data_IF_241747624415
#
_entry.id   IF_241747624415
#
_cell.length_a   1.000
_cell.length_b   1.000
_cell.length_c   1.000
_cell.angle_alpha   90.00
_cell.angle_beta   90.00
_cell.angle_gamma   90.00
#
_symmetry.space_group_name_H-M   'P 1'
#
loop_
_entity.id
_entity.type
_entity.pdbx_description
1 polymer ?
#
# COMPACT_ATOMS: atom_id res chain seq x y z
N UNK A 1 26.84 -14.45 -6.28
CA UNK A 1 26.04 -14.93 -4.66
C UNK A 1 25.91 -13.42 -4.44
N UNK A 2 24.34 -13.31 -3.88
CA UNK A 2 24.04 -12.55 -2.98
C UNK A 2 24.53 -12.50 -1.64
N UNK A 3 24.98 -11.67 -0.52
CA UNK A 3 25.69 -11.96 0.84
C UNK A 3 24.71 -12.07 1.32
N UNK A 4 24.37 -13.27 1.59
CA UNK A 4 22.95 -14.10 2.60
C UNK A 4 23.83 -13.61 4.47
N UNK A 5 22.89 -13.20 5.31
CA UNK A 5 23.20 -12.79 6.50
C UNK A 5 21.56 -13.82 7.76
N UNK A 6 22.05 -14.23 7.99
CA UNK A 6 21.37 -15.31 8.46
C UNK A 6 21.53 -15.25 9.78
N UNK A 7 21.75 -14.28 10.66
CA UNK A 7 22.19 -13.61 12.43
C UNK A 7 20.77 -13.26 12.83
N UNK A 8 20.15 -13.95 13.62
CA UNK A 8 19.34 -13.51 14.65
C UNK A 8 19.60 -12.53 15.43
N UNK A 9 18.43 -11.47 14.87
CA UNK A 9 18.53 -9.88 15.50
C UNK A 9 17.34 -10.05 16.93
N UNK A 10 16.19 -11.21 16.70
CA UNK A 10 15.12 -10.85 17.73
C UNK A 10 14.71 -12.44 17.80
N UNK A 11 14.00 -12.33 19.26
CA UNK A 11 13.24 -14.34 19.21
C UNK A 11 12.23 -13.93 19.66
N UNK A 12 11.26 -14.13 19.44
CA UNK A 12 9.80 -13.89 19.78
C UNK A 12 9.25 -15.04 21.59
N UNK A 13 8.97 -13.86 22.31
CA UNK A 13 8.75 -14.23 23.74
C UNK A 13 7.38 -15.57 23.58
N UNK A 14 8.36 -16.33 24.24
CA UNK A 14 7.34 -17.55 24.44
C UNK A 14 7.05 -18.74 22.64
N UNK A 15 7.99 -18.15 22.11
CA UNK A 15 7.99 -19.27 20.59
C UNK A 15 8.66 -20.45 21.08
N UNK A 16 8.78 -21.10 19.94
CA UNK A 16 9.51 -22.60 19.39
C UNK A 16 11.19 -22.23 19.33
N UNK A 17 11.32 -21.14 19.41
CA UNK A 17 12.68 -20.55 19.00
C UNK A 17 13.46 -20.65 20.71
N UNK A 18 12.73 -19.94 21.65
CA UNK A 18 12.88 -19.09 22.43
C UNK A 18 13.11 -20.76 23.32
N UNK A 19 11.88 -21.61 23.18
CA UNK A 19 12.19 -22.71 24.08
C UNK A 19 13.36 -24.08 23.59
N UNK A 20 13.68 -24.07 22.45
CA UNK A 20 14.74 -24.74 21.87
C UNK A 20 16.10 -23.76 22.22
N UNK A 21 16.25 -22.85 23.21
CA UNK A 21 17.21 -22.44 23.46
C UNK A 21 18.07 -21.68 22.49
N UNK A 22 17.56 -20.78 21.35
CA UNK A 22 18.09 -20.21 20.26
C UNK A 22 18.38 -18.76 21.32
N UNK A 23 19.45 -17.98 20.92
CA UNK A 23 19.91 -16.66 21.64
C UNK A 23 19.58 -15.81 20.00
N UNK A 24 19.58 -14.33 20.52
CA UNK A 24 19.94 -13.23 19.77
C UNK A 24 21.29 -13.29 19.35
N UNK A 25 22.14 -13.11 18.20
CA UNK A 25 23.37 -13.38 17.60
C UNK A 25 23.77 -14.47 17.22
N UNK A 26 22.72 -15.64 17.63
CA UNK A 26 22.74 -16.79 16.88
C UNK A 26 22.82 -16.85 15.62
N UNK A 27 23.28 -17.74 14.13
CA UNK A 27 23.13 -17.93 12.96
C UNK A 27 22.39 -19.36 12.94
N UNK A 28 21.29 -18.93 12.01
CA UNK A 28 20.79 -20.36 11.25
C UNK A 28 21.47 -20.29 9.72
N UNK A 29 21.93 -21.69 9.84
CA UNK A 29 22.74 -22.58 8.88
C UNK A 29 22.43 -22.96 8.25
N UNK A 30 21.14 -24.35 8.47
CA UNK A 30 20.23 -24.94 7.54
C UNK A 30 19.28 -25.13 8.01
N UNK A 31 17.97 -25.28 7.64
CA UNK A 31 16.70 -25.66 7.98
C UNK A 31 16.76 -27.78 6.86
N UNK A 32 16.12 -28.12 7.87
CA UNK A 32 16.49 -29.96 7.57
C UNK A 32 17.14 -30.31 6.54
N UNK A 33 18.34 -29.80 6.65
CA UNK A 33 19.50 -30.35 5.79
C UNK A 33 19.71 -29.54 4.68
N UNK A 34 18.52 -28.51 4.51
CA UNK A 34 18.47 -28.00 3.19
C UNK A 34 19.41 -26.20 3.42
N UNK A 35 20.60 -25.56 2.79
CA UNK A 35 20.69 -24.29 2.56
C UNK A 35 19.32 -24.01 2.09
N UNK A 36 19.34 -22.03 2.67
CA UNK A 36 18.41 -21.43 2.16
C UNK A 36 19.19 -19.89 1.81
N UNK A 37 18.61 -19.08 1.16
CA UNK A 37 19.11 -18.23 0.54
C UNK A 37 18.33 -16.64 0.74
N UNK A 38 16.96 -16.86 1.32
CA UNK A 38 15.85 -16.11 1.45
C UNK A 38 14.99 -16.26 1.91
N UNK A 39 13.99 -15.46 2.77
CA UNK A 39 13.00 -15.23 3.89
C UNK A 39 11.88 -16.35 3.22
N UNK A 40 11.81 -16.18 2.34
CA UNK A 40 10.57 -16.98 1.29
C UNK A 40 11.04 -18.85 1.77
N UNK A 41 12.11 -19.13 1.33
CA UNK A 41 12.83 -20.25 1.94
C UNK A 41 12.87 -20.69 2.77
N UNK A 42 13.56 -19.63 4.22
CA UNK A 42 13.11 -19.95 5.22
C UNK A 42 11.58 -20.14 5.83
N UNK A 43 10.57 -19.63 5.46
CA UNK A 43 8.98 -19.68 5.56
C UNK A 43 8.52 -20.92 4.86
N UNK A 44 9.16 -21.06 4.13
CA UNK A 44 8.88 -22.81 3.20
C UNK A 44 9.50 -23.73 3.90
N UNK A 45 10.38 -24.29 4.44
CA UNK A 45 11.65 -24.84 4.94
C UNK A 45 10.96 -25.25 6.38
N UNK A 46 10.85 -24.02 6.94
CA UNK A 46 10.17 -24.36 8.30
C UNK A 46 8.56 -24.70 8.74
N UNK A 47 7.77 -24.55 7.32
CA UNK A 47 6.44 -24.48 7.29
C UNK A 47 6.41 -26.63 7.45
N UNK A 48 6.95 -27.15 8.34
CA UNK A 48 6.81 -28.65 8.42
C UNK A 48 6.14 -29.05 9.93
N UNK A 49 5.77 -30.22 10.01
CA UNK A 49 5.72 -30.54 11.77
C UNK A 49 6.90 -30.76 12.20
N UNK A 50 7.57 -31.27 11.81
CA UNK A 50 8.96 -31.53 12.67
C UNK A 50 10.23 -30.86 11.85
N UNK A 51 10.88 -29.94 12.74
CA UNK A 51 11.77 -28.58 11.79
C UNK A 51 13.42 -29.15 12.41
N UNK A 52 14.25 -29.39 11.83
CA UNK A 52 15.58 -29.41 12.19
C UNK A 52 16.44 -28.32 12.12
N UNK A 53 16.72 -27.54 12.92
CA UNK A 53 17.73 -26.26 12.77
C UNK A 53 19.29 -27.07 12.99
N UNK A 54 19.90 -26.10 12.33
CA UNK A 54 21.64 -26.09 12.24
C UNK A 54 21.74 -25.00 12.91
N UNK A 55 22.48 -24.67 13.93
CA UNK A 55 22.30 -23.01 14.80
C UNK A 55 24.27 -23.11 15.16
N UNK A 56 24.77 -21.92 14.12
CA UNK A 56 26.15 -21.58 14.65
C UNK A 56 25.58 -20.65 15.97
N UNK A 57 26.47 -21.18 17.05
CA UNK A 57 25.99 -20.26 18.26
C UNK A 57 27.09 -19.41 17.93
N UNK A 58 27.06 -17.89 19.61
CA UNK A 58 28.36 -16.88 18.88
C UNK A 58 29.57 -17.45 19.78
N UNK A 59 29.70 -18.49 20.37
CA UNK A 59 31.24 -19.11 20.36
C UNK A 59 31.62 -20.05 19.66
N UNK A 60 30.89 -20.34 18.25
CA UNK A 60 31.47 -21.04 17.29
C UNK A 60 31.21 -22.09 17.49
N UNK A 61 30.73 -22.94 18.07
CA UNK A 61 29.87 -24.01 18.32
C UNK A 61 28.85 -24.26 17.67
N UNK A 62 28.53 -25.84 16.71
CA UNK A 62 27.14 -25.88 16.08
C UNK A 62 26.58 -26.74 16.72
N UNK A 63 25.31 -26.21 17.24
CA UNK A 63 23.93 -27.00 17.30
C UNK A 63 23.09 -27.53 16.46
N UNK A 64 22.67 -28.80 16.68
CA UNK A 64 21.64 -29.27 15.86
C UNK A 64 20.27 -29.90 16.43
N UNK A 65 19.28 -28.93 16.47
CA UNK A 65 18.29 -28.96 17.10
C UNK A 65 16.78 -29.51 16.53
N UNK A 66 16.18 -30.45 16.49
CA UNK A 66 15.14 -30.74 16.21
C UNK A 66 13.75 -30.25 17.04
N UNK A 67 12.67 -29.37 16.37
CA UNK A 67 11.71 -29.45 17.47
C UNK A 67 10.12 -29.72 16.38
N UNK A 68 9.51 -29.79 17.14
CA UNK A 68 8.13 -30.18 16.76
C UNK A 68 7.52 -28.41 16.68
N UNK A 69 6.66 -28.53 15.56
CA UNK A 69 6.02 -27.22 14.78
C UNK A 69 4.82 -27.48 14.57
N UNK A 70 3.76 -27.23 14.63
CA UNK A 70 2.31 -27.32 14.41
C UNK A 70 1.86 -25.96 13.29
N UNK A 71 3.09 -26.02 12.01
CA UNK A 71 3.01 -25.11 10.89
C UNK A 71 3.13 -24.00 11.34
N UNK A 72 3.67 -23.62 12.88
CA UNK A 72 3.22 -21.49 12.99
C UNK A 72 4.83 -21.58 12.65
N UNK A 73 4.59 -20.20 13.03
CA UNK A 73 6.35 -19.31 12.85
C UNK A 73 7.57 -19.90 14.26
N UNK A 74 7.81 -20.25 13.75
CA UNK A 74 9.73 -20.18 15.09
C UNK A 74 9.59 -19.40 15.72
N UNK A 75 9.17 -18.39 15.32
CA UNK A 75 9.69 -16.85 16.34
C UNK A 75 11.20 -16.59 16.00
N UNK A 76 11.48 -16.26 14.86
CA UNK A 76 13.06 -15.24 14.63
C UNK A 76 12.74 -14.52 13.64
N UNK A 77 13.55 -13.36 14.03
CA UNK A 77 13.72 -12.14 13.09
C UNK A 77 15.06 -12.57 12.52
N UNK A 78 15.58 -12.06 11.88
CA UNK A 78 17.13 -11.68 11.20
C UNK A 78 17.30 -10.07 11.35
N UNK A 79 18.70 -10.34 11.41
CA UNK A 79 19.45 -8.34 11.29
C UNK A 79 18.98 -7.90 9.68
N UNK A 80 18.92 -8.89 8.70
CA UNK A 80 18.40 -8.25 7.60
C UNK A 80 17.05 -9.22 7.22
N UNK A 81 15.60 -8.21 6.92
CA UNK A 81 14.26 -8.75 7.31
C UNK A 81 14.14 -9.99 5.97
N UNK A 82 14.86 -9.69 5.00
CA UNK A 82 15.19 -10.25 3.77
C UNK A 82 16.33 -11.87 3.68
N UNK A 83 16.85 -11.66 4.95
CA UNK A 83 18.34 -12.48 4.63
C UNK A 83 19.05 -11.98 3.66
N UNK A 84 18.89 -11.44 2.61
CA UNK A 84 19.58 -10.91 1.56
C UNK A 84 19.48 -9.68 1.18
N UNK A 85 20.02 -8.57 0.60
CA UNK A 85 19.65 -7.17 0.08
C UNK A 85 18.47 -7.30 -1.34
N UNK A 86 17.04 -6.54 -1.06
CA UNK A 86 16.08 -6.10 -1.49
C UNK A 86 16.26 -5.76 -2.99
N UNK A 87 15.43 -6.29 -3.98
CA UNK A 87 15.92 -6.50 -5.46
C UNK A 87 15.33 -4.60 -5.66
N UNK A 88 15.82 -4.20 -6.42
CA UNK A 88 15.63 -3.18 -7.14
C UNK A 88 15.33 -2.93 -8.07
N UNK A 89 14.11 -1.95 -9.03
CA UNK A 89 13.55 -1.88 -10.12
C UNK A 89 14.46 -1.65 -11.38
N UNK A 90 14.45 -2.55 -11.68
CA UNK A 90 15.15 -2.08 -13.47
C UNK A 90 14.75 -1.56 -14.73
N UNK A 91 13.22 -0.93 -14.42
CA UNK A 91 12.54 -0.29 -15.22
C UNK A 91 12.58 1.05 -15.64
N UNK A 92 12.10 1.96 -16.64
CA UNK A 92 12.00 3.49 -16.76
C UNK A 92 11.33 3.45 -16.88
N UNK A 93 10.02 3.43 -15.91
CA UNK A 93 8.48 3.59 -16.35
C UNK A 93 8.24 4.92 -17.00
N UNK A 94 7.48 5.40 -18.02
CA UNK A 94 7.36 6.31 -18.70
C UNK A 94 6.02 7.32 -17.72
N UNK A 95 5.41 6.56 -15.79
CA UNK A 95 4.71 7.43 -15.23
C UNK A 95 5.73 7.14 -13.76
N UNK A 96 6.57 6.79 -14.03
CA UNK A 96 7.61 6.24 -12.56
C UNK A 96 7.40 7.20 -11.72
N UNK A 97 7.08 7.54 -10.51
CA UNK A 97 6.43 8.49 -9.49
C UNK A 97 7.72 8.84 -8.52
N UNK A 98 8.76 7.73 -8.21
CA UNK A 98 9.96 8.05 -7.75
C UNK A 98 10.66 8.96 -8.44
N UNK A 99 10.63 8.75 -9.88
CA UNK A 99 11.85 9.41 -10.84
C UNK A 99 10.88 11.06 -11.10
N UNK A 100 9.79 11.29 -10.60
CA UNK A 100 9.41 12.97 -10.20
C UNK A 100 9.65 13.22 -9.15
N UNK A 101 10.58 12.73 -7.80
CA UNK A 101 10.75 12.87 -6.89
C UNK A 101 11.68 14.18 -6.73
N UNK A 102 11.55 15.34 -6.24
CA UNK A 102 12.41 16.63 -5.96
C UNK A 102 14.07 15.59 -5.68
N UNK A 103 15.03 16.49 -5.84
CA UNK A 103 15.79 15.71 -4.94
C UNK A 103 16.57 16.26 -4.41
N UNK A 104 17.28 15.75 -3.20
CA UNK A 104 18.12 16.05 -1.78
C UNK A 104 16.85 15.63 -0.86
N UNK A 105 16.17 14.27 -1.48
CA UNK A 105 15.43 13.76 -0.06
C UNK A 105 16.29 12.55 0.70
N UNK A 106 15.66 12.07 1.36
CA UNK A 106 16.34 11.19 1.91
C UNK A 106 16.37 9.82 0.94
N UNK A 107 17.30 8.99 1.34
CA UNK A 107 17.93 8.02 0.44
C UNK A 107 16.92 6.93 -0.28
N UNK A 108 16.18 6.26 0.97
CA UNK A 108 14.68 5.78 1.01
C UNK A 108 14.12 5.76 0.37
N UNK A 109 13.47 7.17 -0.20
CA UNK A 109 12.08 7.26 -0.62
C UNK A 109 13.23 7.13 -2.60
N UNK A 110 13.98 7.27 -2.82
CA UNK A 110 14.50 6.77 -4.25
C UNK A 110 14.91 5.55 -4.50
N UNK A 111 14.64 4.46 -3.53
CA UNK A 111 14.69 3.18 -3.64
C UNK A 111 13.36 2.65 -4.52
N UNK A 112 13.47 1.86 -5.94
CA UNK A 112 12.56 1.44 -6.41
C UNK A 112 12.31 0.04 -6.38
N UNK A 113 11.42 -0.38 -5.39
CA UNK A 113 10.87 -1.94 -5.19
C UNK A 113 10.35 -2.60 -6.41
N UNK A 114 10.76 -3.75 -6.82
CA UNK A 114 10.58 -4.71 -7.60
C UNK A 114 10.93 -6.07 -7.17
N UNK A 115 10.72 -6.58 -5.95
CA UNK A 115 11.12 -7.34 -5.05
C UNK A 115 10.05 -8.50 -5.20
N UNK A 116 9.83 -9.82 -5.38
CA UNK A 116 8.52 -10.55 -4.68
C UNK A 116 8.43 -11.09 -3.87
N UNK A 117 9.23 -11.00 -2.80
CA UNK A 117 9.10 -11.11 -1.19
C UNK A 117 8.31 -10.25 -0.66
N UNK A 118 9.11 -9.13 -1.22
CA UNK A 118 8.34 -7.43 -0.36
C UNK A 118 6.31 -7.57 -1.06
N UNK A 119 6.70 -8.37 -2.41
CA UNK A 119 5.26 -8.39 -2.75
C UNK A 119 4.62 -9.31 -1.77
N UNK A 120 4.92 -10.76 -1.57
CA UNK A 120 4.50 -11.49 -0.62
C UNK A 120 4.13 -10.60 0.80
N UNK A 121 5.29 -10.48 1.11
CA UNK A 121 5.16 -10.21 2.99
C UNK A 121 4.44 -8.69 3.29
N UNK A 122 4.65 -7.61 2.27
CA UNK A 122 3.90 -6.21 2.38
C UNK A 122 3.04 -5.57 1.43
N UNK A 123 2.85 -6.79 0.61
CA UNK A 123 1.56 -6.46 -0.21
C UNK A 123 1.94 -5.26 -1.22
N UNK A 124 3.42 -4.89 -1.78
CA UNK A 124 4.15 -4.10 -2.28
C UNK A 124 4.05 -5.12 -4.04
N UNK A 125 4.32 -3.76 -5.19
CA UNK A 125 3.35 -4.00 -6.66
C UNK A 125 4.76 -4.43 -7.69
N UNK A 126 4.91 -6.07 -7.99
CA UNK A 126 5.87 -6.28 -8.99
C UNK A 126 5.48 -5.97 -9.95
N UNK A 127 6.68 -6.17 -10.91
CA UNK A 127 6.24 -5.72 -12.29
C UNK A 127 6.83 -6.94 -13.24
N UNK A 128 6.76 -8.19 -12.14
CA UNK A 128 7.48 -9.65 -13.13
C UNK A 128 8.66 -9.00 -14.00
N UNK A 129 9.31 -8.20 -13.94
CA UNK A 129 10.17 -7.76 -15.16
C UNK A 129 12.02 -8.44 -14.82
N UNK A 130 11.90 -8.04 -13.36
CA UNK A 130 12.87 -8.62 -12.45
C UNK A 130 14.01 -10.00 -12.29
N UNK A 131 12.38 -11.00 -12.74
CA UNK A 131 12.40 -12.42 -12.25
C UNK A 131 12.88 -12.92 -13.50
N UNK A 132 13.84 -14.24 -13.51
CA UNK A 132 14.29 -15.64 -14.40
C UNK A 132 12.89 -16.62 -14.42
N UNK A 133 12.71 -17.43 -14.92
CA UNK A 133 12.19 -18.78 -15.14
C UNK A 133 12.28 -19.45 -14.25
N UNK A 134 13.83 -19.62 -13.64
CA UNK A 134 13.95 -20.11 -12.16
C UNK A 134 13.47 -19.92 -11.21
N UNK A 135 13.45 -18.38 -10.56
CA UNK A 135 12.70 -17.58 -10.05
C UNK A 135 10.67 -17.59 -9.78
N UNK A 136 10.53 -17.79 -11.46
CA UNK A 136 8.84 -18.10 -11.23
C UNK A 136 8.95 -19.21 -10.85
N UNK A 137 9.51 -20.56 -11.25
CA UNK A 137 9.38 -22.19 -11.27
C UNK A 137 9.38 -22.28 -9.70
N UNK A 138 10.58 -21.64 -9.16
CA UNK A 138 10.36 -21.27 -7.53
C UNK A 138 9.95 -20.66 -6.69
N UNK A 139 8.85 -19.47 -7.19
CA UNK A 139 7.51 -19.15 -6.55
C UNK A 139 6.16 -20.34 -6.79
N UNK A 140 6.62 -20.93 -7.71
CA UNK A 140 5.13 -21.76 -8.01
C UNK A 140 5.52 -23.04 -7.29
N UNK A 141 6.78 -23.46 -7.14
CA UNK A 141 7.02 -24.56 -6.05
C UNK A 141 6.72 -24.52 -4.73
N UNK A 142 6.92 -23.35 -4.05
CA UNK A 142 6.93 -22.76 -2.67
C UNK A 142 5.16 -22.38 -2.82
N UNK A 143 4.51 -21.87 -3.52
CA UNK A 143 3.18 -21.54 -3.43
C UNK A 143 3.22 -20.05 -2.74
N UNK A 144 4.01 -19.54 -3.02
CA UNK A 144 3.63 -18.08 -2.77
C UNK A 144 2.67 -16.94 -3.39
N UNK A 145 1.51 -17.27 -2.56
CA UNK A 145 0.49 -16.66 -2.69
C UNK A 145 -0.10 -15.86 -2.04
N UNK A 146 -0.86 -14.39 -3.05
CA UNK A 146 -0.79 -14.06 -3.67
C UNK A 146 0.37 -13.26 -3.99
N UNK A 147 0.24 -12.59 -4.73
CA UNK A 147 1.37 -11.95 -5.79
C UNK A 147 0.50 -11.21 -6.33
N UNK A 148 1.17 -9.41 -5.69
CA UNK A 148 0.42 -8.00 -6.03
C UNK A 148 1.37 -7.99 -7.29
N UNK A 149 0.67 -7.98 -8.40
CA UNK A 149 1.58 -7.49 -9.96
C UNK A 149 1.23 -6.12 -10.69
N UNK A 150 2.32 -5.35 -10.83
CA UNK A 150 2.07 -4.17 -11.60
C UNK A 150 1.91 -4.38 -12.98
N UNK A 151 0.74 -4.83 -13.43
CA UNK A 151 0.24 -5.11 -14.92
C UNK A 151 0.24 -3.68 -16.05
N UNK A 152 -0.46 -2.65 -16.01
CA UNK A 152 -0.53 -1.26 -16.74
C UNK A 152 -1.12 -1.86 -18.56
N UNK A 153 -1.09 -3.11 -18.76
CA UNK A 153 -1.07 -3.09 -20.07
C UNK A 153 -1.08 -4.43 -20.10
N UNK A 154 -1.95 -5.51 -21.04
CA UNK A 154 -1.42 -6.81 -21.28
C UNK A 154 -1.00 -6.93 -22.85
N UNK A 155 -1.49 -5.78 -23.44
CA UNK A 155 -0.60 -5.91 -24.56
C UNK A 155 0.83 -5.52 -24.56
N UNK A 156 1.79 -6.68 -24.97
CA UNK A 156 3.42 -6.54 -24.84
C UNK A 156 3.85 -5.40 -25.61
N UNK A 157 3.40 -4.93 -25.99
CA UNK A 157 4.01 -3.80 -27.30
C UNK A 157 4.22 -2.43 -26.62
N UNK A 158 2.95 -2.45 -26.21
CA UNK A 158 2.44 -1.43 -25.12
C UNK A 158 3.22 -1.24 -24.19
N UNK A 159 3.71 -2.21 -23.23
CA UNK A 159 4.28 -2.06 -22.21
C UNK A 159 5.22 -2.35 -22.16
N UNK A 160 6.13 -2.96 -23.08
CA UNK A 160 7.71 -2.23 -23.41
C UNK A 160 7.68 -1.07 -23.61
N UNK A 161 6.60 -0.41 -24.25
CA UNK A 161 6.85 1.04 -24.46
C UNK A 161 6.77 1.75 -23.03
N UNK A 162 5.42 1.36 -22.15
CA UNK A 162 5.61 1.96 -20.81
C UNK A 162 6.25 1.88 -19.88
N UNK A 163 6.82 1.16 -19.61
CA UNK A 163 8.06 0.20 -18.79
C UNK A 163 9.66 0.60 -19.09
N UNK A 164 9.79 1.18 -20.67
CA UNK A 164 10.75 1.02 -21.13
C UNK A 164 11.72 0.08 -21.35
N UNK A 165 11.48 -1.05 -21.15
CA UNK A 165 11.86 -2.54 -21.13
C UNK A 165 11.54 -3.42 -22.03
N UNK A 166 12.66 -3.67 -22.79
CA UNK A 166 12.25 -4.67 -23.77
C UNK A 166 11.39 -6.10 -23.35
N UNK A 167 11.45 -6.71 -21.88
CA UNK A 167 11.45 -7.40 -21.35
C UNK A 167 9.84 -7.62 -21.01
N UNK A 168 9.33 -6.33 -20.46
CA UNK A 168 8.23 -6.41 -19.71
C UNK A 168 7.24 -7.03 -20.67
N UNK A 169 7.25 -7.06 -21.93
CA UNK A 169 6.00 -8.18 -22.95
C UNK A 169 5.77 -9.34 -22.26
N UNK A 170 6.29 -9.86 -21.31
CA UNK A 170 6.38 -11.12 -20.67
C UNK A 170 5.34 -11.29 -20.10
N UNK A 171 4.83 -10.28 -18.69
CA UNK A 171 4.15 -10.60 -17.82
C UNK A 171 2.95 -10.88 -18.03
N UNK A 172 2.05 -11.13 -19.35
CA UNK A 172 0.95 -11.76 -19.10
C UNK A 172 1.16 -13.05 -19.27
N UNK A 173 2.09 -13.57 -20.09
CA UNK A 173 2.58 -15.10 -20.15
C UNK A 173 2.81 -15.80 -18.80
N UNK A 174 3.41 -14.81 -17.73
CA UNK A 174 3.88 -15.07 -16.70
C UNK A 174 2.90 -15.40 -15.83
N UNK A 175 2.02 -14.03 -15.79
CA UNK A 175 0.46 -14.60 -15.32
C UNK A 175 -0.28 -15.51 -15.43
N UNK A 176 -0.37 -16.39 -16.72
CA UNK A 176 -0.72 -17.37 -17.37
C UNK A 176 -0.05 -18.60 -16.62
N UNK A 177 1.08 -18.58 -16.65
CA UNK A 177 2.28 -19.93 -15.58
C UNK A 177 1.87 -19.35 -14.30
N UNK A 178 1.28 -18.41 -13.45
CA UNK A 178 0.76 -18.59 -12.48
C UNK A 178 -0.68 -19.04 -11.95
N UNK A 179 -1.82 -18.84 -13.06
CA UNK A 179 -2.99 -18.59 -12.75
C UNK A 179 -2.85 -20.26 -12.77
N UNK A 180 -2.56 -20.98 -13.92
CA UNK A 180 -2.44 -22.32 -14.41
C UNK A 180 -1.75 -23.20 -13.39
N UNK A 181 -0.69 -22.44 -11.90
CA UNK A 181 -0.46 -23.16 -11.29
C UNK A 181 -1.31 -23.34 -9.79
N UNK A 182 -2.43 -22.04 -10.33
CA UNK A 182 -2.89 -21.83 -8.73
C UNK A 182 -2.86 -20.56 -7.71
N UNK A 183 -1.70 -20.02 -8.30
CA UNK A 183 -0.89 -18.82 -7.86
C UNK A 183 -2.07 -17.64 -7.87
N UNK A 184 -2.80 -16.92 -6.95
CA UNK A 184 -3.29 -15.81 -6.91
C UNK A 184 -2.80 -14.41 -6.99
N UNK A 185 -3.73 -13.63 -7.75
CA UNK A 185 -2.57 -12.51 -8.16
C UNK A 185 -3.78 -11.00 -7.79
N UNK A 186 -3.65 -9.94 -7.32
CA UNK A 186 -3.99 -8.67 -7.44
C UNK A 186 -3.37 -8.06 -8.23
N UNK A 187 -3.70 -7.30 -8.71
CA UNK A 187 -3.26 -6.46 -10.28
C UNK A 187 -3.44 -5.09 -9.99
N UNK A 188 -2.91 -4.42 -10.50
CA UNK A 188 -2.67 -2.83 -10.23
C UNK A 188 -2.63 -2.36 -12.11
N UNK A 189 -3.31 -1.30 -12.38
CA UNK A 189 -2.85 -0.32 -13.81
C UNK A 189 -3.20 1.05 -13.07
N UNK A 190 -1.94 1.38 -13.76
CA UNK A 190 -1.67 2.89 -13.72
C UNK A 190 -1.85 3.94 -15.03
N UNK A 191 -3.05 4.22 -14.96
CA UNK A 191 -3.78 4.57 -15.94
C UNK A 191 -2.83 5.82 -16.52
N UNK A 192 -2.93 5.88 -18.00
CA UNK A 192 -2.23 7.12 -18.49
C UNK A 192 -3.13 7.49 -19.90
N UNK A 193 -3.80 8.80 -19.78
CA UNK A 193 -4.14 9.39 -20.95
C UNK A 193 -3.83 8.95 -22.38
N UNK A 194 -4.08 8.83 -23.09
CA UNK A 194 -3.97 8.57 -24.49
C UNK A 194 -2.88 7.44 -24.71
N UNK A 195 -2.51 6.90 -23.59
CA UNK A 195 -1.75 5.74 -23.68
C UNK A 195 -2.40 3.90 -23.47
N UNK A 196 -2.64 3.89 -22.64
CA UNK A 196 -3.33 2.60 -22.05
C UNK A 196 -4.85 2.68 -21.54
N UNK A 197 -5.19 4.11 -21.53
CA UNK A 197 -6.59 4.03 -21.81
C UNK A 197 -7.56 3.09 -22.58
N UNK A 198 -8.97 4.05 -23.01
CA UNK A 198 -9.58 3.23 -24.01
C UNK A 198 -9.86 1.69 -24.45
N UNK A 199 -9.62 1.70 -25.42
CA UNK A 199 -9.29 0.39 -25.96
C UNK A 199 -7.92 -0.70 -25.78
N UNK A 200 -7.00 -0.11 -25.74
CA UNK A 200 -6.19 -0.79 -24.17
C UNK A 200 -6.55 -1.54 -23.02
N UNK A 201 -7.49 -0.48 -22.42
CA UNK A 201 -7.72 -0.54 -21.14
C UNK A 201 -8.91 -1.82 -21.11
N UNK A 202 -9.46 -1.69 -22.18
CA UNK A 202 -10.73 -2.61 -22.42
C UNK A 202 -9.84 -4.36 -22.54
N UNK A 203 -8.81 -3.96 -23.59
CA UNK A 203 -7.89 -5.05 -23.67
C UNK A 203 -7.43 -5.88 -22.34
N UNK A 204 -6.66 -5.24 -21.59
CA UNK A 204 -6.32 -5.46 -20.45
C UNK A 204 -7.36 -6.25 -19.51
N UNK A 205 -8.19 -5.15 -19.39
CA UNK A 205 -9.49 -5.99 -18.59
C UNK A 205 -10.06 -7.56 -18.76
N UNK A 206 -10.39 -7.57 -20.23
CA UNK A 206 -10.52 -8.70 -21.17
C UNK A 206 -9.49 -9.84 -20.60
N UNK A 207 -8.36 -9.69 -20.86
CA UNK A 207 -7.17 -10.57 -20.77
C UNK A 207 -7.32 -11.17 -19.22
N UNK A 208 -7.19 -9.55 -18.02
CA UNK A 208 -7.07 -10.12 -17.20
C UNK A 208 -8.30 -10.72 -16.70
N UNK A 209 -9.48 -10.82 -17.10
CA UNK A 209 -10.57 -11.43 -16.69
C UNK A 209 -11.17 -12.72 -16.50
N UNK A 210 -10.07 -13.30 -17.94
CA UNK A 210 -9.87 -14.46 -18.70
C UNK A 210 -9.19 -15.48 -17.83
N UNK A 211 -8.39 -14.87 -16.53
CA UNK A 211 -7.71 -15.86 -15.69
C UNK A 211 -8.27 -15.56 -14.22
N UNK A 212 -9.91 -15.00 -14.30
CA UNK A 212 -10.48 -15.37 -12.96
C UNK A 212 -10.58 -16.94 -12.54
N UNK A 213 -10.48 -17.29 -11.48
CA UNK A 213 -10.25 -16.84 -10.32
C UNK A 213 -8.65 -16.63 -9.68
N UNK A 214 -7.90 -16.53 -10.45
CA UNK A 214 -6.23 -16.41 -10.15
C UNK A 214 -6.25 -15.25 -10.24
N UNK A 215 -6.71 -14.35 -11.25
CA UNK A 215 -6.82 -12.83 -10.94
C UNK A 215 -7.86 -12.40 -9.96
N UNK A 216 -7.34 -12.28 -8.59
CA UNK A 216 -8.53 -11.94 -7.79
C UNK A 216 -8.62 -10.57 -7.82
N UNK A 217 -8.52 -9.68 -7.96
CA UNK A 217 -8.76 -8.13 -8.07
C UNK A 217 -7.95 -7.47 -8.96
N UNK A 218 -8.30 -6.18 -9.52
CA UNK A 218 -7.94 -5.15 -10.55
C UNK A 218 -8.07 -4.10 -10.18
N UNK A 219 -7.10 -3.16 -9.52
CA UNK A 219 -7.19 -1.85 -9.13
C UNK A 219 -6.78 -1.40 -10.16
N UNK A 220 -7.51 0.26 -10.88
CA UNK A 220 -6.92 1.22 -11.68
C UNK A 220 -7.04 2.54 -10.69
N UNK A 221 -5.93 3.14 -11.13
CA UNK A 221 -5.28 4.42 -10.30
C UNK A 221 -4.84 5.21 -11.57
N UNK A 222 -5.33 6.91 -11.63
CA UNK A 222 -4.98 7.44 -12.22
C UNK A 222 -3.53 7.93 -11.98
N UNK A 223 -3.03 8.45 -13.31
CA UNK A 223 -1.16 8.47 -13.01
C UNK A 223 -1.24 9.61 -12.43
N UNK A 224 -0.36 9.24 -11.64
CA UNK A 224 0.18 11.11 -10.37
C UNK A 224 1.60 11.60 -10.76
N UNK A 225 1.12 13.00 -11.60
CA UNK A 225 2.29 13.91 -11.75
C UNK A 225 2.46 14.76 -10.91
N UNK A 226 3.69 15.42 -10.99
CA UNK A 226 4.47 16.34 -9.65
C UNK A 226 4.75 17.25 -10.56
N UNK A 227 5.60 18.47 -10.50
CA UNK A 227 6.25 19.78 -10.94
C UNK A 227 7.42 19.12 -11.20
N UNK A 228 7.81 17.93 -11.20
CA UNK A 228 8.95 17.41 -11.25
C UNK A 228 9.77 16.38 -12.25
N UNK A 229 8.85 17.24 -13.33
CA UNK A 229 8.92 16.40 -15.00
C UNK A 229 9.64 16.77 -15.63
N UNK A 230 10.59 17.76 -15.51
CA UNK A 230 11.46 17.84 -16.72
C UNK A 230 12.29 17.16 -17.23
N UNK A 231 12.47 16.68 -18.74
CA UNK A 231 12.84 15.56 -19.50
C UNK A 231 12.45 14.19 -19.19
N UNK A 232 11.09 14.14 -18.62
CA UNK A 232 10.87 12.97 -18.43
C UNK A 232 9.65 12.99 -19.46
N UNK A 233 8.99 11.84 -19.47
CA UNK A 233 8.22 11.44 -21.25
C UNK A 233 7.15 12.09 -20.71
N UNK A 234 6.25 13.00 -21.95
CA UNK A 234 5.54 13.83 -21.71
C UNK A 234 4.01 13.33 -21.16
N UNK A 235 3.48 13.14 -20.17
CA UNK A 235 2.14 12.90 -19.68
C UNK A 235 0.85 13.91 -19.57
N UNK A 236 -0.19 13.87 -19.86
CA UNK A 236 -1.19 14.24 -19.62
C UNK A 236 -2.02 14.01 -18.17
N UNK A 237 -2.32 14.76 -17.10
CA UNK A 237 -3.42 14.57 -16.16
C UNK A 237 -4.28 13.78 -16.71
N UNK A 238 -5.52 13.28 -15.78
CA UNK A 238 -7.15 13.26 -16.30
C UNK A 238 -7.40 14.37 -15.69
N UNK A 239 -8.22 14.85 -16.80
CA UNK A 239 -9.36 15.98 -16.63
C UNK A 239 -10.73 15.35 -15.75
N UNK A 240 -11.66 16.16 -15.25
CA UNK A 240 -13.12 15.72 -15.08
C UNK A 240 -13.83 15.13 -15.89
N UNK A 241 -13.29 15.33 -17.14
CA UNK A 241 -14.40 14.76 -17.96
C UNK A 241 -13.74 13.09 -18.72
N UNK A 242 -12.26 13.43 -18.52
CA UNK A 242 -11.37 11.86 -18.94
C UNK A 242 -11.77 10.87 -17.86
N UNK A 243 -11.82 11.41 -16.61
CA UNK A 243 -12.45 10.28 -15.61
C UNK A 243 -13.49 9.83 -15.13
N UNK A 244 -14.85 10.57 -16.11
CA UNK A 244 -16.20 10.30 -16.18
C UNK A 244 -15.81 9.61 -17.26
N UNK A 245 -15.57 9.29 -18.44
CA UNK A 245 -15.37 8.26 -19.30
C UNK A 245 -14.60 7.32 -18.88
N UNK A 246 -13.59 7.47 -17.81
CA UNK A 246 -13.01 5.71 -17.48
C UNK A 246 -14.03 5.11 -16.32
N UNK A 247 -14.31 6.24 -15.56
CA UNK A 247 -16.02 5.55 -14.98
C UNK A 247 -16.77 5.10 -15.38
N UNK A 248 -17.75 5.01 -16.82
CA UNK A 248 -18.47 4.73 -17.45
C UNK A 248 -18.09 3.85 -18.04
N UNK A 249 -17.01 3.32 -18.49
CA UNK A 249 -15.84 2.43 -19.25
C UNK A 249 -16.03 1.16 -17.99
N UNK A 250 -15.30 1.49 -17.19
CA UNK A 250 -15.41 0.64 -15.99
C UNK A 250 -16.48 -0.26 -15.42
N UNK A 251 -17.31 0.75 -15.16
CA UNK A 251 -18.87 0.09 -14.35
C UNK A 251 -19.69 -0.43 -15.51
N UNK A 252 -19.55 -0.25 -16.83
CA UNK A 252 -19.99 -0.96 -17.93
C UNK A 252 -18.87 -2.74 -18.05
N UNK A 253 -17.85 -2.68 -17.64
CA UNK A 253 -16.71 -3.95 -17.81
C UNK A 253 -17.60 -4.50 -16.05
N UNK A 254 -17.65 -3.58 -15.33
CA UNK A 254 -18.44 -4.13 -13.97
C UNK A 254 -19.44 -4.70 -14.03
N UNK A 255 -20.47 -4.21 -14.51
CA UNK A 255 -21.87 -5.03 -15.02
C UNK A 255 -21.90 -6.07 -15.46
N UNK A 256 -20.86 -6.31 -16.61
CA UNK A 256 -20.60 -7.41 -17.59
C UNK A 256 -19.76 -8.62 -16.71
N UNK A 257 -19.41 -8.21 -15.97
CA UNK A 257 -18.00 -9.53 -15.00
C UNK A 257 -18.93 -9.93 -14.08
N UNK A 258 -19.61 -8.88 -13.58
CA UNK A 258 -20.60 -9.20 -12.21
C UNK A 258 -22.11 -10.30 -12.92
N UNK A 259 -22.06 -9.95 -14.46
CA UNK A 259 -23.13 -10.92 -14.59
C UNK A 259 -22.92 -12.31 -15.18
N UNK A 260 -20.94 -12.45 -15.26
CA UNK A 260 -20.63 -13.74 -15.69
C UNK A 260 -19.97 -14.51 -14.79
N UNK A 261 -19.45 -13.61 -13.92
CA UNK A 261 -18.57 -14.39 -13.44
C UNK A 261 -18.84 -14.33 -11.92
N UNK A 262 -20.16 -13.37 -11.04
CA UNK A 262 -20.49 -12.99 -9.65
C UNK A 262 -19.45 -11.94 -9.01
N UNK A 263 -18.79 -11.93 -9.65
CA UNK A 263 -17.75 -10.74 -9.02
C UNK A 263 -17.67 -9.43 -10.19
N UNK A 264 -17.57 -8.19 -9.37
CA UNK A 264 -17.10 -6.92 -10.50
C UNK A 264 -15.68 -7.05 -10.93
N UNK A 265 -14.56 -7.68 -9.99
CA UNK A 265 -13.45 -7.86 -10.40
C UNK A 265 -12.52 -6.67 -10.58
N UNK A 266 -13.04 -5.47 -11.21
CA UNK A 266 -11.90 -4.02 -11.41
C UNK A 266 -12.64 -2.93 -10.95
N UNK A 267 -11.96 -2.75 -10.28
CA UNK A 267 -12.46 -1.46 -9.31
C UNK A 267 -11.04 -0.16 -9.06
N UNK A 268 -12.24 0.94 -9.81
CA UNK A 268 -11.19 2.37 -9.59
C UNK A 268 -10.74 3.23 -8.27
N UNK A 269 -9.65 3.46 -8.36
CA UNK A 269 -9.30 4.09 -6.87
C UNK A 269 -10.26 5.34 -6.84
N UNK A 270 -10.58 5.93 -5.51
CA UNK A 270 -11.51 7.41 -5.42
C UNK A 270 -11.56 8.42 -6.14
N UNK A 271 -9.66 8.68 -6.73
CA UNK A 271 -9.27 9.68 -7.12
C UNK A 271 -9.95 9.87 -8.21
N UNK A 272 -10.14 9.18 -9.26
CA UNK A 272 -11.07 9.16 -10.29
C UNK A 272 -12.76 9.85 -10.26
N UNK A 273 -13.65 9.37 -9.08
CA UNK A 273 -14.55 9.63 -8.96
C UNK A 273 -14.32 11.39 -8.09
N UNK A 274 -13.76 11.83 -7.76
CA UNK A 274 -13.42 12.89 -6.76
C UNK A 274 -13.27 13.75 -7.99
N UNK A 275 -12.10 13.46 -9.49
CA UNK A 275 -11.52 14.18 -10.37
C UNK A 275 -12.99 14.64 -11.13
N UNK A 276 -14.02 13.46 -11.21
CA UNK A 276 -15.00 13.65 -12.27
C UNK A 276 -16.20 14.52 -11.31
N UNK A 277 -15.94 14.86 -10.00
CA UNK A 277 -16.77 15.58 -8.94
C UNK A 277 -18.29 14.52 -9.21
N UNK A 278 -18.21 12.98 -9.55
CA UNK A 278 -19.14 12.14 -8.91
C UNK A 278 -19.37 11.55 -7.72
N UNK A 279 -20.44 10.90 -7.07
CA UNK A 279 -20.27 10.24 -5.87
C UNK A 279 -19.89 9.01 -5.61
N UNK A 280 -19.19 8.59 -4.70
CA UNK A 280 -18.07 7.34 -4.81
C UNK A 280 -19.17 6.85 -4.24
N UNK A 281 -18.93 5.11 -5.08
CA UNK A 281 -20.10 4.06 -4.54
C UNK A 281 -20.32 3.46 -3.72
N UNK A 282 -21.19 2.88 -3.18
CA UNK A 282 -21.55 2.34 -1.98
C UNK A 282 -20.25 1.26 -1.70
N UNK A 283 -20.12 0.88 -0.18
CA UNK A 283 -19.38 -0.10 0.22
C UNK A 283 -19.84 -1.54 -0.36
N UNK A 284 -21.05 -2.01 -0.83
CA UNK A 284 -21.02 -3.08 -1.34
C UNK A 284 -20.59 -2.99 -2.50
N UNK A 285 -20.35 -2.09 -3.51
CA UNK A 285 -19.96 -2.06 -4.51
C UNK A 285 -18.30 -2.36 -4.55
N UNK A 286 -17.08 -2.98 -3.61
CA UNK A 286 -16.20 -2.76 -3.54
C UNK A 286 -15.93 -3.94 -2.99
N UNK A 287 -17.17 -4.72 -2.75
CA UNK A 287 -16.82 -6.43 -2.32
C UNK A 287 -15.90 -6.61 -0.87
N UNK A 288 -16.09 -6.10 -0.50
CA UNK A 288 -14.84 -6.13 0.61
C UNK A 288 -13.64 -5.28 1.01
N UNK A 289 -13.55 -4.47 -0.38
CA UNK A 289 -12.51 -3.93 0.00
C UNK A 289 -11.20 -4.07 -0.51
N UNK A 290 -10.89 -5.23 -1.40
CA UNK A 290 -9.64 -5.74 -1.82
C UNK A 290 -8.40 -5.20 -2.39
N UNK A 291 -8.79 -3.75 -2.23
CA UNK A 291 -7.33 -2.98 -2.82
C UNK A 291 -7.88 -1.74 -2.32
N UNK A 292 -7.76 -1.55 -0.79
CA UNK A 292 -7.60 -0.19 -0.06
C UNK A 292 -6.37 0.55 -0.02
N UNK A 293 -5.41 -0.35 -0.24
CA UNK A 293 -4.23 0.05 0.00
C UNK A 293 -3.64 1.05 -1.89
N UNK A 294 -4.33 0.76 -2.49
CA UNK A 294 -4.37 1.43 -3.55
C UNK A 294 -5.41 2.30 -3.96
N UNK A 295 -5.76 2.96 -2.75
CA UNK A 295 -6.93 4.44 -3.14
C UNK A 295 -7.70 4.05 -3.19
N UNK A 296 -8.44 2.19 -3.00
CA UNK A 296 -9.96 1.96 -4.04
C UNK A 296 -10.77 1.72 -2.67
N UNK A 297 -11.80 2.46 -2.53
CA UNK A 297 -12.86 2.74 -1.28
C UNK A 297 -12.86 3.07 0.11
N UNK A 298 -11.62 3.82 0.04
CA UNK A 298 -10.86 4.00 1.27
C UNK A 298 -12.10 5.12 1.82
N UNK A 299 -13.08 6.26 0.70
CA UNK A 299 -13.96 7.31 1.15
C UNK A 299 -15.00 6.11 1.74
N UNK A 300 -15.36 5.07 0.97
CA UNK A 300 -16.60 4.10 1.19
C UNK A 300 -16.45 3.49 2.79
N UNK A 301 -15.82 2.57 3.14
CA UNK A 301 -15.05 2.18 3.83
C UNK A 301 -15.49 2.93 5.15
N UNK A 302 -14.52 4.32 5.10
CA UNK A 302 -14.43 5.34 6.56
C UNK A 302 -15.90 5.93 6.65
N UNK A 303 -16.75 5.96 5.44
CA UNK A 303 -18.31 6.35 5.96
C UNK A 303 -19.20 5.44 6.43
N UNK A 304 -18.86 3.89 5.67
CA UNK A 304 -19.55 3.27 6.54
C UNK A 304 -19.41 2.46 7.80
N UNK A 305 -17.80 3.10 8.28
CA UNK A 305 -17.51 2.87 9.29
C UNK A 305 -18.27 3.51 10.48
N UNK A 306 -18.06 4.88 9.87
CA UNK A 306 -18.47 6.11 10.57
C UNK A 306 -19.71 6.54 10.59
N UNK A 307 -20.74 6.08 9.53
CA UNK A 307 -22.23 5.66 10.12
C UNK A 307 -22.54 4.55 10.92
N UNK A 308 -21.94 3.56 11.37
CA UNK A 308 -22.04 2.85 12.35
C UNK A 308 -21.49 3.52 13.93
N UNK A 309 -20.11 4.23 13.63
CA UNK A 309 -19.53 4.65 14.72
C UNK A 309 -20.52 5.59 15.67
N UNK A 310 -20.86 6.50 14.29
CA UNK A 310 -21.90 7.68 14.93
C UNK A 310 -22.86 7.77 15.64
N UNK A 311 -23.51 6.25 15.59
CA UNK A 311 -25.04 5.63 16.67
C UNK A 311 -24.43 5.25 18.62
N UNK A 312 -22.93 5.51 18.19
CA UNK A 312 -22.19 5.27 19.81
C UNK A 312 -22.15 6.37 20.21
N UNK A 313 -22.24 7.54 19.78
CA UNK A 313 -21.94 8.93 20.27
C UNK A 313 -22.73 9.17 21.56
N UNK A 314 -22.56 9.36 22.70
CA UNK A 314 -23.08 9.75 23.70
C UNK A 314 -23.91 11.15 23.79
N UNK A 315 -24.66 11.46 24.09
CA UNK A 315 -25.58 12.83 24.91
C UNK A 315 -24.96 13.63 25.48
N UNK A 316 -23.43 13.90 25.17
CA UNK A 316 -23.47 14.48 26.28
C UNK A 316 -21.90 15.93 25.81
N UNK A 317 -21.65 16.89 26.77
CA UNK A 317 -21.19 17.95 25.82
C UNK A 317 -19.29 17.14 26.68
N UNK A 318 -18.63 17.77 25.01
CA UNK A 318 -17.52 17.25 24.99
C UNK A 318 -16.17 18.31 25.48
N UNK A 319 -16.72 19.82 25.00
CA UNK A 319 -16.05 21.54 24.73
C UNK A 319 -14.69 20.91 24.73
N UNK A 320 -14.79 20.38 23.47
CA UNK A 320 -12.81 20.33 22.41
C UNK A 320 -13.47 21.23 21.65
N UNK A 321 -12.26 21.78 20.78
CA UNK A 321 -12.09 22.48 19.47
C UNK A 321 -10.66 21.62 18.85
N UNK A 322 -10.66 21.11 17.56
CA UNK A 322 -10.26 19.88 16.96
C UNK A 322 -10.06 20.60 15.51
N UNK A 323 -8.88 20.74 15.32
CA UNK A 323 -8.47 20.89 14.04
C UNK A 323 -8.04 19.79 12.88
N UNK A 324 -8.76 19.61 12.05
CA UNK A 324 -8.50 18.48 10.58
C UNK A 324 -7.88 19.35 9.97
N UNK A 325 -6.62 18.50 9.56
CA UNK A 325 -5.99 18.57 8.02
C UNK A 325 -5.75 17.21 7.42
N UNK A 326 -6.17 17.37 6.53
CA UNK A 326 -5.91 16.73 5.08
C UNK A 326 -6.13 17.65 3.78
N UNK A 327 -5.67 16.36 2.84
CA UNK A 327 -5.31 16.84 1.51
C UNK A 327 -6.63 17.43 0.56
N UNK A 328 -5.97 18.53 -0.61
CA UNK A 328 -7.41 19.25 -1.16
C UNK A 328 -8.36 17.52 -1.89
N UNK A 329 -8.16 17.03 -2.39
CA UNK A 329 -9.03 15.81 -2.52
C UNK A 329 -9.96 15.00 -1.53
N UNK A 330 -9.43 14.68 -0.21
CA UNK A 330 -10.71 14.36 0.63
C UNK A 330 -10.81 15.65 1.25
N UNK A 331 -10.92 16.88 1.30
CA UNK A 331 -11.34 17.69 2.03
C UNK A 331 -12.93 18.03 1.89
N UNK A 332 -13.58 17.75 1.12
CA UNK A 332 -14.86 18.03 1.27
C UNK A 332 -15.71 16.68 2.19
N UNK A 333 -15.24 15.69 1.55
CA UNK A 333 -15.71 14.30 2.41
C UNK A 333 -15.65 14.62 4.01
N UNK A 334 -14.42 14.92 4.65
CA UNK A 334 -14.01 15.30 5.69
C UNK A 334 -14.91 16.10 6.68
N UNK A 335 -15.30 17.23 5.71
CA UNK A 335 -15.88 18.67 5.98
C UNK A 335 -16.73 17.76 6.23
N UNK A 336 -17.85 16.56 5.31
CA UNK A 336 -19.45 16.55 5.45
C UNK A 336 -19.34 15.64 7.18
N UNK A 337 -18.21 14.74 7.00
CA UNK A 337 -17.89 13.80 8.30
C UNK A 337 -18.28 14.57 9.89
N UNK A 338 -17.53 15.71 9.47
CA UNK A 338 -17.33 16.63 10.68
C UNK A 338 -18.89 17.64 11.41
N UNK A 339 -19.23 18.08 9.86
CA UNK A 339 -20.82 18.86 9.97
C UNK A 339 -21.44 17.76 10.86
N UNK A 340 -22.07 16.22 10.62
CA UNK A 340 -22.44 15.65 10.97
C UNK A 340 -22.56 15.43 12.49
N UNK A 341 -20.97 15.09 12.63
CA UNK A 341 -20.62 15.05 13.82
C UNK A 341 -20.76 16.13 14.76
N UNK A 342 -20.61 17.25 14.42
CA UNK A 342 -20.97 18.61 15.27
C UNK A 342 -22.68 19.00 15.02
N UNK A 343 -23.65 18.17 14.43
CA UNK A 343 -24.60 18.18 14.49
C UNK A 343 -25.25 17.48 15.75
N UNK A 344 -24.44 16.40 15.96
CA UNK A 344 -24.51 15.60 17.28
C UNK A 344 -23.91 15.87 18.31
N UNK A 345 -22.98 17.04 18.67
CA UNK A 345 -22.18 17.03 19.35
C UNK A 345 -21.81 18.64 19.54
N UNK A 346 -21.18 18.84 20.88
CA UNK A 346 -20.97 20.73 20.63
C UNK A 346 -19.76 20.81 20.66
N UNK A 347 -18.85 19.98 19.97
CA UNK A 347 -17.24 19.91 19.17
C UNK A 347 -17.30 20.86 18.26
N UNK A 348 -16.73 21.85 18.70
CA UNK A 348 -16.20 22.76 17.29
C UNK A 348 -15.16 21.68 16.55
N UNK A 349 -15.06 21.70 14.90
CA UNK A 349 -14.18 21.10 14.33
C UNK A 349 -14.29 21.87 13.40
N UNK A 350 -12.70 22.44 12.67
CA UNK A 350 -12.09 23.12 11.68
C UNK A 350 -11.24 22.27 10.83
N UNK A 351 -11.74 22.43 9.26
CA UNK A 351 -11.38 21.89 8.37
C UNK A 351 -10.50 22.13 7.82
N UNK A 352 -8.53 21.92 7.54
CA UNK A 352 -8.10 22.78 6.42
C UNK A 352 -7.72 21.52 5.58
N UNK A 353 -8.09 21.77 4.21
CA UNK A 353 -7.72 21.18 3.16
C UNK A 353 -6.19 21.88 2.77
N UNK A 354 -4.67 21.48 2.85
CA UNK A 354 -3.94 21.19 2.67
C UNK A 354 -3.16 21.76 1.14
N UNK A 355 -3.35 22.15 0.39
CA UNK A 355 -2.75 22.47 -0.96
C UNK A 355 -1.28 21.99 -0.84
N UNK A 356 -0.75 20.27 -1.75
CA UNK A 356 0.99 19.90 -1.90
C UNK A 356 1.15 21.14 -2.68
N UNK A 357 2.10 21.82 -2.34
CA UNK A 357 2.98 22.58 -3.07
C UNK A 357 4.24 21.69 -3.37
N UNK A 358 4.50 21.22 -2.24
CA UNK A 358 5.77 20.70 -2.16
C UNK A 358 5.86 19.51 -3.69
N UNK A 359 5.12 18.51 -4.03
CA UNK A 359 5.08 17.89 -5.44
C UNK A 359 4.59 18.87 -6.68
N UNK A 360 3.55 19.54 -6.12
CA UNK A 360 2.84 20.74 -7.24
C UNK A 360 1.95 20.00 -8.09
N UNK A 361 2.13 20.21 -9.34
CA UNK A 361 1.15 19.50 -10.17
C UNK A 361 0.02 19.55 -9.94
N UNK A 362 -0.95 17.78 -10.05
CA UNK A 362 -2.02 17.60 -9.57
C UNK A 362 -1.95 16.67 -8.19
N UNK A 363 -0.80 16.98 -7.73
CA UNK A 363 -1.05 15.87 -6.58
C UNK A 363 -1.55 16.42 -5.15
N UNK A 364 -2.96 16.25 -4.85
CA UNK A 364 -3.67 16.34 -3.93
C UNK A 364 -4.30 15.93 -2.69
N UNK A 365 -3.46 14.10 -2.56
CA UNK A 365 -3.96 13.56 -2.19
C UNK A 365 -3.95 13.50 -0.85
N UNK A 366 -4.21 12.73 0.34
CA UNK A 366 -3.48 13.58 1.51
C UNK A 366 -2.63 12.53 2.47
N UNK A 367 -1.83 11.73 1.93
CA UNK A 367 -0.47 10.68 1.95
C UNK A 367 0.42 11.51 1.30
N UNK A 368 0.32 12.29 0.72
CA UNK A 368 1.24 13.17 0.03
C UNK A 368 2.07 14.17 0.69
N UNK A 369 0.81 14.98 1.52
CA UNK A 369 0.82 16.11 1.85
C UNK A 369 2.44 16.48 2.86
N UNK A 370 3.08 17.24 2.97
CA UNK A 370 4.06 17.11 3.77
C UNK A 370 4.07 18.15 5.21
N UNK A 371 4.93 18.21 6.06
CA UNK A 371 5.31 18.88 7.67
C UNK A 371 5.26 20.35 6.79
N UNK A 372 6.20 20.80 5.82
CA UNK A 372 6.45 22.44 5.68
C UNK A 372 4.96 22.66 5.21
N UNK A 373 4.24 22.31 4.22
CA UNK A 373 3.10 22.54 3.36
C UNK A 373 1.94 22.85 4.70
N UNK A 374 2.30 21.80 5.46
CA UNK A 374 0.83 22.53 6.60
C UNK A 374 1.60 23.49 7.56
N UNK A 375 2.96 23.42 7.76
CA UNK A 375 3.65 24.87 8.61
C UNK A 375 3.36 26.01 7.86
N UNK A 376 3.62 25.97 6.76
CA UNK A 376 3.50 27.30 6.03
C UNK A 376 1.91 27.45 5.74
N UNK A 377 1.03 26.97 5.33
CA UNK A 377 -0.04 27.37 5.35
C UNK A 377 -1.19 27.29 6.43
N UNK A 378 -0.69 27.24 7.76
CA UNK A 378 -1.39 27.48 9.22
C UNK A 378 -0.71 28.45 9.81
N UNK A 379 0.21 28.84 10.16
CA UNK A 379 1.44 29.63 10.54
C UNK A 379 0.46 30.42 11.39
N UNK A 380 -0.39 31.03 10.41
CA UNK A 380 -1.16 32.19 10.74
C UNK A 380 -2.89 31.96 10.61
N UNK A 381 -3.38 30.71 11.30
CA UNK A 381 -4.43 30.24 11.49
C UNK A 381 -5.23 29.98 12.72
N UNK A 382 -5.88 30.07 12.84
CA UNK A 382 -6.85 29.64 14.24
C UNK A 382 -6.84 28.52 14.35
N UNK A 383 -6.25 27.61 15.29
CA UNK A 383 -5.76 25.64 15.85
C UNK A 383 -6.51 25.56 17.10
N UNK A 384 -7.38 24.83 16.78
CA UNK A 384 -8.02 24.53 18.11
C UNK A 384 -6.34 23.75 19.03
N UNK A 385 -7.30 23.07 20.06
CA UNK A 385 -6.56 22.70 20.93
C UNK A 385 -5.75 21.33 20.74
N UNK A 386 -5.99 20.55 19.53
CA UNK A 386 -5.61 19.68 18.67
C UNK A 386 -5.49 19.40 17.76
N UNK A 387 -4.44 18.95 16.59
CA UNK A 387 -4.67 18.59 15.77
C UNK A 387 -4.89 17.58 14.93
N UNK A 388 -5.60 17.12 14.22
CA UNK A 388 -5.60 15.54 13.96
C UNK A 388 -4.94 15.75 12.47
N UNK A 389 -4.36 14.94 11.68
CA UNK A 389 -3.38 14.05 10.55
C UNK A 389 -4.06 13.06 10.42
N UNK A 390 -4.20 12.64 8.72
CA UNK A 390 -3.86 11.24 8.45
C UNK A 390 -2.63 10.65 8.77
N UNK A 391 -2.54 9.30 9.09
CA UNK A 391 -1.60 8.45 9.60
C UNK A 391 -1.14 8.47 8.55
N UNK A 392 -1.49 8.39 7.14
CA UNK A 392 -0.84 7.93 5.46
C UNK A 392 0.10 9.05 5.55
N UNK A 393 0.07 10.37 6.36
CA UNK A 393 0.87 11.39 6.13
C UNK A 393 2.57 11.18 6.28
N UNK A 394 2.45 10.31 7.48
CA UNK A 394 3.72 9.74 7.61
C UNK A 394 3.87 8.39 7.59
N UNK A 395 5.68 8.19 7.62
CA UNK A 395 6.16 6.71 7.15
C UNK A 395 5.98 5.88 8.94
N UNK A 396 5.68 4.66 8.51
CA UNK A 396 5.08 4.30 10.17
C UNK A 396 6.16 3.86 10.64
N UNK A 397 7.41 3.53 9.95
CA UNK A 397 8.76 3.41 10.80
C UNK A 397 8.92 4.29 12.19
N UNK A 398 9.16 5.63 11.91
CA UNK A 398 9.50 6.55 12.58
C UNK A 398 8.44 8.35 12.69
N UNK A 399 7.30 8.19 11.72
CA UNK A 399 6.57 9.01 11.88
C UNK A 399 6.78 10.20 11.10
N UNK A 400 8.05 10.52 9.95
CA UNK A 400 8.67 11.53 9.75
C UNK A 400 7.36 11.80 8.22
N UNK A 401 7.46 12.75 8.02
CA UNK A 401 6.82 13.67 7.03
C UNK A 401 7.59 13.06 5.58
N UNK A 402 7.18 13.44 4.52
CA UNK A 402 7.81 12.94 2.76
C UNK A 402 9.50 13.95 3.20
N UNK A 403 9.16 15.02 3.61
CA UNK A 403 9.81 16.19 3.69
C UNK A 403 11.10 16.03 5.04
N UNK A 404 10.97 14.87 5.36
CA UNK A 404 12.06 15.12 6.48
C UNK A 404 11.25 15.73 7.63
N UNK A 405 10.40 15.87 7.79
CA UNK A 405 9.98 16.82 8.82
C UNK A 405 9.14 15.92 9.94
N UNK A 406 9.67 15.98 11.29
CA UNK A 406 8.97 15.08 12.07
C UNK A 406 7.72 16.03 12.83
N UNK A 407 6.88 15.09 13.38
CA UNK A 407 5.59 15.43 14.21
C UNK A 407 6.07 16.59 14.84
N UNK A 408 6.83 16.60 15.59
CA UNK A 408 7.25 16.92 16.82
C UNK A 408 7.97 18.59 16.78
N UNK A 409 8.22 19.05 15.11
CA UNK A 409 8.58 19.71 14.02
C UNK A 409 7.35 20.49 13.63
N UNK A 410 6.10 20.24 13.52
CA UNK A 410 5.08 20.96 12.82
C UNK A 410 4.41 21.46 14.27
N UNK A 411 4.37 20.23 14.92
CA UNK A 411 3.83 20.75 16.85
C UNK A 411 4.61 22.34 17.39
N UNK A 412 6.00 22.30 17.53
CA UNK A 412 6.68 23.33 17.61
C UNK A 412 6.63 24.63 16.85
N UNK A 413 6.22 24.14 15.31
CA UNK A 413 6.14 25.22 14.79
C UNK A 413 4.54 26.05 14.72
N UNK A 414 3.70 25.35 14.74
CA UNK A 414 2.51 25.53 15.40
C UNK A 414 1.98 25.65 16.70
N UNK A 415 2.34 25.30 17.62
CA UNK A 415 2.39 25.46 18.95
C UNK A 415 0.96 24.61 19.38
N UNK A 416 0.84 23.43 18.76
CA UNK A 416 -0.44 22.82 19.18
C UNK A 416 -0.11 21.04 19.03
N UNK A 417 -0.72 20.32 20.02
CA UNK A 417 -0.72 18.67 19.71
C UNK A 417 -0.73 18.02 18.44
N UNK A 418 -0.43 17.43 18.00
CA UNK A 418 -0.87 16.74 16.44
C UNK A 418 -0.49 15.37 16.86
N UNK A 419 -1.89 14.62 16.69
CA UNK A 419 -1.88 13.10 16.65
C UNK A 419 -2.76 12.96 15.32
N UNK A 420 -1.50 11.59 14.74
CA UNK A 420 -2.26 10.84 13.66
C UNK A 420 -3.72 9.74 13.72
N UNK A 421 -4.17 10.06 12.99
CA UNK A 421 -5.48 8.92 12.46
C UNK A 421 -5.73 7.90 11.40
N UNK A 422 -5.90 6.90 11.93
CA UNK A 422 -6.37 5.96 10.44
C UNK A 422 -7.03 5.88 9.63
N UNK A 423 -7.40 5.31 8.60
CA UNK A 423 -8.59 5.21 7.69
C UNK A 423 -9.61 4.60 8.67
N UNK A 424 -10.00 4.60 9.22
CA UNK A 424 -11.06 4.45 10.40
C UNK A 424 -12.15 5.10 11.16
N UNK A 425 -13.14 4.83 11.08
CA UNK A 425 -14.68 5.95 11.34
C UNK A 425 -14.86 5.84 12.70
N UNK A 426 -14.23 4.62 13.31
CA UNK A 426 -14.79 4.77 14.87
C UNK A 426 -13.54 5.11 15.38
N UNK A 427 -12.37 5.25 14.88
CA UNK A 427 -10.93 6.24 15.51
C UNK A 427 -10.68 7.25 15.27
N UNK A 428 -12.13 7.92 14.07
CA UNK A 428 -11.41 9.26 13.48
C UNK A 428 -13.09 10.02 14.78
N UNK A 429 -14.19 9.30 15.31
CA UNK A 429 -14.75 10.01 16.27
C UNK A 429 -14.11 10.27 17.36
N UNK A 430 -13.34 8.78 17.95
CA UNK A 430 -12.56 8.67 19.32
C UNK A 430 -11.92 9.70 19.64
N UNK A 431 -10.91 10.39 18.21
CA UNK A 431 -9.68 11.06 18.57
C UNK A 431 -10.31 12.74 18.32
N UNK A 432 -11.29 12.82 17.77
CA UNK A 432 -12.20 13.69 18.05
C UNK A 432 -12.85 14.00 19.44
N UNK A 433 -13.46 13.15 19.77
CA UNK A 433 -14.06 13.21 21.09
C UNK A 433 -13.13 13.03 22.00
N UNK A 434 -12.25 12.70 21.94
CA UNK A 434 -11.28 12.14 22.90
C UNK A 434 -11.59 10.96 24.05
N UNK A 435 -12.32 10.21 23.19
CA UNK A 435 -13.06 9.23 24.53
C UNK A 435 -13.09 7.84 23.47
N UNK A 436 -12.75 6.83 24.11
CA UNK A 436 -13.28 5.84 23.48
C UNK A 436 -14.87 5.58 23.43
N UNK A 437 -15.19 4.79 21.67
CA UNK A 437 -16.88 4.88 21.86
C UNK A 437 -17.04 3.39 22.50
N UNK A 438 -18.02 3.13 23.30
CA UNK A 438 -18.55 1.95 23.61
C UNK A 438 -19.32 1.34 23.63
N UNK A 439 -19.60 -0.46 22.86
CA UNK A 439 -19.97 -1.16 22.34
C UNK A 439 -21.15 -1.85 22.69
#
# INVERSE_FOLDING_TARGET
MRKVNTTIKYIEPYSIAEDAGIEVGDKLISINGHDFHDILEYRYLTFEYEVTLEILKKDGTTEVITVENDYDDIGIEFEEGLIDEAQSCRNKCIFCFIDQLPKGMRETVYFKDDDTRLSFLQGNYVTLTNMSDEEIDRLIKMRVSPINVSVQATNPELRCKMLNNRFAGKCYDIMKKFAANNIYMNCQIVLCPEINDGKELDRSISELAALFPNVNSVSIVPVGLTRYRDGLYPLKPFTKETSAQTIKQVETWQKKLYDKLGTRLIYLSDEFYLNAELPIPDAEVYEGFPQLENGVGLIASMAEEFDSAIKLVKNKKYDRNVTLVTGEAAASFITGLSERLMEKTDVKITVYAIKNNFFGGGVNVSGLVTGGDIIDQLKDKPIGDIMLIPHSMLRDEDGIFLDDLTVSDVEKALNVKIEPVINDGYEFIEKILGEELEF
#
